data_IF_650922542189
#
_entry.id   IF_650922542189
#
_cell.length_a   1.000
_cell.length_b   1.000
_cell.length_c   1.000
_cell.angle_alpha   90.00
_cell.angle_beta   90.00
_cell.angle_gamma   90.00
#
_symmetry.space_group_name_H-M   'P 1'
#
loop_
_entity.id
_entity.type
_entity.pdbx_description
1 polymer ?
#
# COMPACT_ATOMS: atom_id res chain seq x y z
N UNK A 1 15.65 -14.86 3.47
CA UNK A 1 15.04 -13.62 4.00
C UNK A 1 13.31 -13.32 4.20
N UNK A 2 12.67 -12.96 3.39
CA UNK A 2 11.60 -12.98 2.88
C UNK A 2 10.33 -13.42 4.40
N UNK A 3 11.09 -15.28 4.45
CA UNK A 3 10.60 -15.84 5.45
C UNK A 3 10.90 -15.76 6.96
N UNK A 4 11.92 -15.24 7.33
CA UNK A 4 12.07 -14.52 8.02
C UNK A 4 11.45 -12.98 8.72
N UNK A 5 11.17 -12.05 7.61
CA UNK A 5 10.53 -11.34 7.90
C UNK A 5 9.04 -11.11 8.04
N UNK A 6 8.91 -12.09 7.20
CA UNK A 6 7.67 -12.51 7.56
C UNK A 6 7.10 -13.63 8.92
N UNK A 7 7.63 -14.40 9.50
CA UNK A 7 7.67 -14.52 10.61
C UNK A 7 7.75 -13.90 11.80
N UNK A 8 9.08 -12.89 11.28
CA UNK A 8 8.95 -11.73 12.97
C UNK A 8 7.48 -11.01 12.84
N UNK A 9 6.99 -10.75 11.62
CA UNK A 9 5.65 -9.97 11.86
C UNK A 9 4.71 -10.58 11.95
N UNK A 10 4.44 -11.74 11.61
CA UNK A 10 3.53 -12.77 12.31
C UNK A 10 3.65 -12.79 13.89
N UNK A 11 4.94 -13.12 14.66
CA UNK A 11 5.38 -13.02 16.51
C UNK A 11 4.80 -11.41 16.62
N UNK A 12 4.99 -10.57 15.98
CA UNK A 12 4.99 -9.41 16.47
C UNK A 12 2.98 -8.79 16.52
N UNK A 13 2.26 -9.21 15.10
CA UNK A 13 0.81 -9.53 15.11
C UNK A 13 0.54 -10.02 16.58
N UNK A 14 0.75 -11.14 16.74
CA UNK A 14 0.75 -12.25 17.94
C UNK A 14 0.92 -11.40 19.35
N UNK A 15 1.79 -11.12 19.81
CA UNK A 15 2.45 -10.40 20.52
C UNK A 15 1.00 -9.06 20.89
N UNK A 16 1.25 -8.44 19.67
CA UNK A 16 0.54 -7.33 19.63
C UNK A 16 -1.18 -7.49 20.00
N UNK A 17 -1.69 -8.69 19.84
CA UNK A 17 -3.42 -9.30 20.50
C UNK A 17 -3.12 -9.90 21.65
N UNK A 18 -1.86 -10.28 22.45
CA UNK A 18 -1.68 -10.69 23.30
C UNK A 18 -1.76 -9.37 24.51
N UNK A 19 -0.96 -8.37 23.99
CA UNK A 19 -1.04 -7.20 24.46
C UNK A 19 -2.63 -6.82 24.90
N UNK A 20 -3.03 -6.89 23.92
CA UNK A 20 -4.56 -5.80 24.19
C UNK A 20 -5.39 -6.55 24.74
N UNK A 21 -5.06 -8.22 25.54
CA UNK A 21 -5.98 -9.31 26.42
C UNK A 21 -5.67 -8.79 27.22
N UNK A 22 -4.44 -7.95 27.77
CA UNK A 22 -3.65 -8.10 29.02
C UNK A 22 -4.05 -6.51 30.05
N UNK A 23 -4.72 -5.94 28.50
CA UNK A 23 -5.11 -4.24 29.05
C UNK A 23 -6.80 -4.13 29.90
N UNK A 24 -6.69 -3.27 30.87
CA UNK A 24 -8.40 -3.85 31.33
C UNK A 24 -9.75 -2.56 30.62
N UNK A 25 -8.88 -2.04 29.65
CA UNK A 25 -9.66 -1.22 29.02
C UNK A 25 -9.59 -1.45 27.65
N UNK A 26 -10.81 -0.89 26.87
CA UNK A 26 -11.18 -1.39 25.25
C UNK A 26 -10.51 -0.26 24.58
N UNK A 27 -8.68 -0.19 24.35
CA UNK A 27 -8.24 0.48 23.79
C UNK A 27 -7.93 0.28 21.98
N UNK A 28 -8.10 1.46 21.62
CA UNK A 28 -8.75 1.44 20.10
C UNK A 28 -7.39 1.58 19.34
N UNK A 29 -6.35 2.42 19.71
CA UNK A 29 -5.36 2.10 18.72
C UNK A 29 -3.75 2.08 19.73
N UNK A 30 -3.17 1.80 18.59
CA UNK A 30 -1.52 1.37 18.76
C UNK A 30 -1.08 2.56 19.54
N UNK A 31 -1.12 3.94 19.27
CA UNK A 31 -0.56 4.92 20.27
C UNK A 31 -1.21 5.17 21.83
N UNK A 32 -2.50 4.82 21.95
CA UNK A 32 -3.35 4.44 23.74
C UNK A 32 -2.55 3.03 24.18
N UNK A 33 -2.35 2.16 23.46
CA UNK A 33 -1.56 1.23 23.87
C UNK A 33 -0.03 1.24 24.35
N UNK A 34 0.61 2.37 23.29
CA UNK A 34 2.02 2.86 24.16
C UNK A 34 1.95 3.62 25.10
N UNK A 35 1.22 4.69 25.23
CA UNK A 35 1.05 5.36 26.23
C UNK A 35 0.71 4.51 27.59
N UNK A 36 -0.52 3.53 27.98
CA UNK A 36 -0.85 2.87 29.13
C UNK A 36 0.56 2.26 29.75
N UNK A 37 1.41 1.67 28.65
CA UNK A 37 2.48 0.93 29.23
C UNK A 37 3.76 1.34 29.19
N UNK A 38 3.95 2.78 28.49
CA UNK A 38 5.34 3.09 29.00
C UNK A 38 5.36 4.57 29.18
N UNK A 39 4.24 5.42 29.04
CA UNK A 39 3.62 6.94 29.31
C UNK A 39 3.73 7.64 28.01
N UNK A 40 4.13 8.88 28.54
CA UNK A 40 4.05 9.83 27.38
C UNK A 40 4.72 9.72 26.06
N UNK A 41 6.14 9.11 26.46
CA UNK A 41 7.09 9.41 25.45
C UNK A 41 6.92 8.42 24.59
N UNK A 42 6.47 7.22 24.68
CA UNK A 42 6.30 6.12 23.86
C UNK A 42 5.09 7.09 22.72
N UNK A 43 3.94 6.96 23.33
CA UNK A 43 2.86 8.02 22.66
C UNK A 43 3.30 8.75 21.19
N UNK A 44 4.49 9.27 21.71
CA UNK A 44 4.74 10.29 20.85
C UNK A 44 5.73 9.67 19.89
N UNK A 45 6.35 8.91 19.83
CA UNK A 45 7.79 8.14 19.28
C UNK A 45 6.32 7.77 18.34
N UNK A 46 5.39 7.08 18.73
CA UNK A 46 4.59 5.70 18.19
C UNK A 46 3.56 6.53 17.82
N UNK A 47 3.31 7.67 17.51
CA UNK A 47 2.89 8.40 16.42
C UNK A 47 3.78 9.52 15.40
N UNK A 48 4.76 9.76 15.21
CA UNK A 48 5.67 10.33 15.18
C UNK A 48 6.12 9.40 13.97
N UNK A 49 6.08 7.98 14.28
CA UNK A 49 6.45 6.85 13.56
C UNK A 49 5.52 6.43 12.31
N UNK A 50 4.09 6.43 12.93
CA UNK A 50 2.68 6.06 12.01
C UNK A 50 2.49 7.54 11.17
N UNK A 51 3.02 8.70 11.33
CA UNK A 51 2.50 9.74 10.63
C UNK A 51 3.77 9.88 9.80
N UNK A 52 4.90 9.56 10.25
CA UNK A 52 6.00 9.48 8.64
C UNK A 52 5.69 8.31 8.16
N UNK A 53 4.90 7.26 8.48
CA UNK A 53 4.75 5.97 7.63
C UNK A 53 3.52 5.98 6.48
N UNK A 54 2.84 7.10 7.18
CA UNK A 54 1.35 6.98 6.39
C UNK A 54 1.43 8.53 5.16
N UNK A 55 2.61 9.66 6.00
CA UNK A 55 3.13 10.23 4.81
C UNK A 55 3.66 9.76 3.70
N UNK A 56 4.69 8.96 3.71
CA UNK A 56 5.33 7.77 3.02
C UNK A 56 4.86 7.51 2.00
N UNK A 57 4.05 6.47 2.71
CA UNK A 57 2.89 5.75 1.40
C UNK A 57 1.94 6.43 0.87
N UNK A 58 1.45 7.93 1.57
CA UNK A 58 0.47 9.18 0.74
C UNK A 58 1.02 9.37 -0.64
N UNK A 59 2.53 10.21 -0.31
CA UNK A 59 3.64 10.46 -1.25
C UNK A 59 4.13 9.10 -2.62
N UNK A 60 4.45 7.78 -2.28
CA UNK A 60 4.54 6.91 -2.82
C UNK A 60 3.43 6.66 -4.07
N UNK A 61 1.83 6.73 -2.94
CA UNK A 61 0.60 6.37 -3.62
C UNK A 61 0.45 7.58 -4.89
N UNK A 62 0.90 9.09 -4.29
CA UNK A 62 0.51 10.02 -5.73
C UNK A 62 2.04 9.91 -6.46
N UNK A 63 2.80 9.40 -6.67
CA UNK A 63 3.33 9.50 -7.75
C UNK A 63 3.29 8.30 -8.53
N UNK A 64 2.85 7.25 -7.94
CA UNK A 64 2.32 5.65 -8.68
C UNK A 64 0.79 5.99 -9.55
N UNK A 65 0.10 6.69 -8.86
CA UNK A 65 -1.41 7.65 -9.40
C UNK A 65 -1.25 8.25 -10.83
N UNK A 66 -0.17 9.36 -10.42
CA UNK A 66 0.30 10.13 -11.63
C UNK A 66 0.79 9.52 -12.71
N UNK A 67 1.99 8.38 -12.70
CA UNK A 67 2.57 7.76 -13.62
C UNK A 67 1.23 7.07 -14.26
N UNK A 68 0.80 5.86 -14.09
CA UNK A 68 -0.40 5.35 -14.07
C UNK A 68 -1.62 6.43 -14.77
N UNK A 69 -1.77 7.12 -14.34
CA UNK A 69 -2.72 7.80 -14.91
C UNK A 69 -1.96 8.81 -16.52
N UNK A 70 -0.52 9.04 -16.24
CA UNK A 70 0.21 9.53 -17.43
C UNK A 70 -0.01 8.75 -18.67
N UNK A 71 0.27 7.26 -18.22
CA UNK A 71 0.52 6.03 -19.16
C UNK A 71 -0.85 6.03 -19.99
N UNK A 72 -2.04 5.86 -19.16
CA UNK A 72 -3.62 5.80 -19.22
C UNK A 72 -3.80 7.24 -20.33
N UNK A 73 -3.46 8.17 -20.18
CA UNK A 73 -3.32 9.38 -20.95
C UNK A 73 -2.71 9.05 -22.49
N UNK A 74 -1.94 9.33 -22.06
CA UNK A 74 -0.84 8.88 -23.26
C UNK A 74 -1.53 7.65 -24.46
N UNK A 75 -1.78 6.38 -23.51
CA UNK A 75 -2.63 5.58 -24.69
C UNK A 75 -4.19 6.00 -25.44
N UNK A 76 -4.29 6.79 -24.57
CA UNK A 76 -5.66 7.29 -25.20
C UNK A 76 -5.50 8.56 -26.01
N UNK A 77 -4.77 9.60 -25.89
CA UNK A 77 -4.13 10.94 -26.92
C UNK A 77 -3.47 10.40 -28.06
N UNK A 78 -2.27 9.39 -28.15
CA UNK A 78 -1.77 8.88 -29.42
C UNK A 78 -2.14 7.61 -29.85
N UNK A 79 -2.29 7.88 -30.99
CA UNK A 79 -2.37 6.69 -31.87
C UNK A 79 -1.39 6.00 -31.82
N UNK A 80 -1.27 4.07 -31.37
CA UNK A 80 -0.21 2.73 -31.70
C UNK A 80 0.85 3.48 -32.36
N UNK A 81 2.06 4.00 -31.91
CA UNK A 81 3.35 4.43 -33.26
C UNK A 81 3.44 5.86 -33.29
N UNK A 82 2.77 6.70 -32.95
CA UNK A 82 3.23 8.29 -32.73
C UNK A 82 4.21 8.56 -31.35
N UNK A 83 4.81 9.48 -31.91
CA UNK A 83 6.02 10.26 -30.91
C UNK A 83 5.09 10.97 -29.99
N UNK A 84 5.81 11.60 -29.08
CA UNK A 84 5.27 12.28 -27.75
C UNK A 84 5.53 13.77 -28.65
N UNK A 85 6.55 13.57 -29.67
CA UNK A 85 6.42 14.98 -30.21
C UNK A 85 5.49 15.64 -31.51
N UNK A 86 4.37 14.67 -31.79
CA UNK A 86 3.18 15.18 -32.28
C UNK A 86 2.12 15.61 -31.64
N UNK A 87 1.84 15.63 -29.85
CA UNK A 87 1.59 16.10 -29.12
C UNK A 87 1.41 17.75 -29.43
N UNK A 88 0.28 18.46 -29.76
CA UNK A 88 0.18 20.06 -29.91
C UNK A 88 -1.26 20.76 -29.39
N UNK A 89 -0.26 21.41 -28.14
CA UNK A 89 -1.94 22.99 -27.63
C UNK A 89 -1.71 21.44 -26.54
N UNK A 90 -3.18 21.69 -26.01
CA UNK A 90 -4.05 21.19 -24.49
C UNK A 90 -3.75 19.49 -24.45
N UNK A 91 -3.31 18.71 -25.12
CA UNK A 91 -3.17 17.30 -25.53
C UNK A 91 -1.85 17.53 -24.48
N UNK A 92 -0.71 18.33 -25.20
CA UNK A 92 0.67 18.20 -24.07
C UNK A 92 0.85 18.50 -23.02
N UNK A 93 -0.08 19.92 -22.69
CA UNK A 93 -0.27 20.28 -21.06
C UNK A 93 -0.88 19.06 -20.09
N UNK A 94 -1.74 18.68 -20.55
CA UNK A 94 -2.53 17.21 -19.73
C UNK A 94 -1.77 15.94 -19.49
N UNK A 95 -1.21 15.76 -20.49
CA UNK A 95 -0.17 14.64 -20.55
C UNK A 95 0.94 14.58 -19.53
N UNK A 96 1.05 16.18 -19.10
CA UNK A 96 3.08 16.43 -18.32
C UNK A 96 2.42 15.81 -17.45
N UNK A 97 3.31 15.36 -16.78
CA UNK A 97 3.24 14.31 -15.42
C UNK A 97 3.51 15.25 -14.63
N UNK A 98 3.95 16.91 -14.19
CA UNK A 98 3.54 17.84 -13.27
C UNK A 98 2.74 18.50 -13.56
N UNK A 99 1.43 18.42 -14.43
CA UNK A 99 0.43 19.18 -14.18
C UNK A 99 -0.31 18.34 -13.64
N UNK A 100 -0.63 17.24 -14.35
CA UNK A 100 -1.42 16.05 -13.77
C UNK A 100 -1.10 15.73 -12.26
N UNK A 101 0.46 15.58 -11.24
CA UNK A 101 0.45 15.61 -10.29
C UNK A 101 -0.12 16.82 -9.08
N UNK A 102 -0.22 18.41 -9.86
CA UNK A 102 -0.59 19.59 -9.03
C UNK A 102 -2.01 19.23 -9.29
N UNK A 103 -2.34 19.02 -10.37
CA UNK A 103 -4.11 19.04 -10.64
C UNK A 103 -4.70 17.32 -9.65
N UNK A 104 -3.93 16.68 -9.51
CA UNK A 104 -4.49 15.09 -8.67
C UNK A 104 -4.76 15.98 -7.31
N UNK A 105 -2.96 16.22 -6.92
CA UNK A 105 -2.88 16.71 -5.29
C UNK A 105 -4.18 17.90 -4.92
N UNK A 106 -4.27 18.86 -5.85
CA UNK A 106 -5.50 19.93 -5.73
C UNK A 106 -7.00 19.31 -5.44
N UNK A 107 -7.45 17.95 -6.33
CA UNK A 107 -8.62 17.44 -5.89
C UNK A 107 -8.49 16.31 -4.73
N UNK A 108 -7.42 15.81 -4.59
CA UNK A 108 -7.65 14.46 -3.46
C UNK A 108 -7.46 15.18 -1.96
N UNK A 109 -6.67 16.62 -1.57
CA UNK A 109 -6.31 17.53 -0.89
C UNK A 109 -7.81 17.77 -0.11
N UNK A 110 -8.79 18.27 -0.69
CA UNK A 110 -9.92 18.20 0.16
C UNK A 110 -10.83 16.94 0.01
N UNK A 111 -10.26 15.94 -0.48
CA UNK A 111 -11.26 14.95 -0.07
C UNK A 111 -10.53 14.15 1.25
N UNK A 112 -9.28 14.13 1.58
CA UNK A 112 -8.75 13.86 2.65
C UNK A 112 -9.21 14.75 3.79
N UNK A 113 -9.52 15.52 3.82
CA UNK A 113 -10.50 16.36 5.02
C UNK A 113 -11.82 15.68 5.12
N UNK A 114 -12.51 15.44 4.38
CA UNK A 114 -13.99 15.04 4.26
C UNK A 114 -14.16 13.50 5.42
N UNK A 115 -14.46 14.31 6.60
CA UNK A 115 -15.42 13.23 7.74
C UNK A 115 -16.04 11.89 7.23
N UNK A 116 -16.48 11.85 6.01
CA UNK A 116 -17.41 11.00 6.06
C UNK A 116 -16.77 9.94 4.92
N UNK A 117 -16.04 9.11 5.24
CA UNK A 117 -15.31 7.78 3.94
C UNK A 117 -16.72 7.32 3.00
N UNK A 118 -17.87 7.37 3.26
CA UNK A 118 -18.40 6.46 2.14
C UNK A 118 -17.78 6.11 0.72
N UNK A 119 -17.32 7.42 0.20
CA UNK A 119 -16.60 7.16 -1.16
C UNK A 119 -15.29 6.06 -0.88
N UNK A 120 -14.57 6.32 0.21
CA UNK A 120 -13.06 5.19 0.53
C UNK A 120 -13.60 3.88 0.50
N UNK A 121 -15.36 3.63 -0.03
CA UNK A 121 -15.71 1.66 0.47
C UNK A 121 -15.55 1.54 -1.47
N UNK A 122 -15.98 2.75 -2.12
CA UNK A 122 -15.61 2.32 -3.20
C UNK A 122 -14.40 2.10 -3.72
N UNK A 123 -13.19 3.44 -3.38
CA UNK A 123 -12.08 3.02 -3.90
C UNK A 123 -11.08 1.94 -3.26
N UNK A 124 -11.85 1.44 -2.33
CA UNK A 124 -11.03 0.25 -1.86
C UNK A 124 -11.63 -1.18 -2.63
N UNK A 125 -12.76 -1.18 -3.49
CA UNK A 125 -13.40 -2.32 -4.11
C UNK A 125 -12.67 -2.08 -5.79
N UNK A 126 -12.29 -0.37 -5.56
CA UNK A 126 -11.60 -0.48 -7.15
C UNK A 126 -9.65 -0.85 -6.78
N UNK A 127 -9.24 -0.89 -5.66
CA UNK A 127 -7.87 -1.30 -5.77
C UNK A 127 -7.96 -2.75 -5.22
N UNK A 128 -9.09 -3.13 -4.92
CA UNK A 128 -8.71 -5.05 -4.70
C UNK A 128 -8.54 -5.60 -6.04
N UNK A 129 -9.95 -4.63 -7.05
CA UNK A 129 -9.73 -5.37 -8.61
C UNK A 129 -8.78 -4.90 -9.22
N UNK A 130 -7.71 -4.07 -8.68
CA UNK A 130 -7.00 -3.49 -10.08
C UNK A 130 -5.60 -4.23 -9.61
N UNK A 131 -5.49 -4.93 -8.28
CA UNK A 131 -4.44 -5.91 -7.62
C UNK A 131 -4.69 -6.84 -8.14
N UNK A 132 -6.42 -7.58 -8.51
CA UNK A 132 -6.24 -9.13 -8.72
C UNK A 132 -6.00 -9.02 -10.22
N UNK A 133 -6.67 -7.87 -11.23
CA UNK A 133 -6.14 -7.44 -12.60
C UNK A 133 -4.58 -7.41 -12.76
N UNK A 134 -3.28 -6.88 -11.99
CA UNK A 134 -2.05 -6.93 -12.00
C UNK A 134 -1.50 -8.48 -11.52
N UNK A 135 -2.15 -9.03 -10.86
CA UNK A 135 -1.61 -10.54 -10.25
C UNK A 135 -2.02 -11.56 -11.52
N UNK A 136 -3.43 -11.02 -12.30
CA UNK A 136 -3.68 -12.29 -13.46
C UNK A 136 -2.78 -11.61 -14.56
N UNK A 137 -2.40 -10.42 -15.04
CA UNK A 137 -1.88 -10.15 -15.91
C UNK A 137 -0.39 -10.66 -16.06
N UNK A 138 0.20 -10.71 -14.44
CA UNK A 138 2.18 -11.19 -14.19
C UNK A 138 1.74 -12.30 -14.76
N UNK A 139 0.31 -13.48 -13.75
CA UNK A 139 0.36 -14.67 -14.66
C UNK A 139 0.15 -14.78 -15.74
N UNK A 140 -0.74 -13.71 -16.81
CA UNK A 140 -0.34 -14.36 -18.12
C UNK A 140 0.65 -14.12 -18.74
N UNK A 141 1.81 -12.94 -18.58
CA UNK A 141 2.86 -13.09 -18.58
C UNK A 141 3.65 -14.10 -18.80
N UNK A 142 4.28 -14.70 -17.19
CA UNK A 142 4.40 -16.20 -16.94
C UNK A 142 3.96 -17.39 -17.87
N UNK A 143 2.47 -17.09 -17.92
CA UNK A 143 1.83 -18.35 -18.87
C UNK A 143 2.40 -18.00 -20.59
N UNK A 144 2.51 -16.70 -20.74
CA UNK A 144 3.27 -16.76 -22.55
C UNK A 144 4.49 -16.55 -22.46
N UNK A 145 5.11 -16.63 -21.74
CA UNK A 145 6.77 -16.69 -21.73
C UNK A 145 7.92 -17.61 -22.18
N UNK A 146 6.85 -18.81 -22.95
CA UNK A 146 7.06 -20.21 -23.25
C UNK A 146 8.57 -19.91 -24.35
N UNK A 147 8.55 -18.34 -24.96
CA UNK A 147 9.36 -18.24 -26.10
C UNK A 147 10.87 -17.76 -26.16
N UNK A 148 10.83 -17.00 -24.46
CA UNK A 148 12.32 -16.25 -24.36
C UNK A 148 13.73 -17.38 -23.91
N UNK A 149 13.15 -18.58 -23.73
CA UNK A 149 14.27 -19.51 -22.97
C UNK A 149 15.88 -19.02 -24.62
N UNK A 150 15.38 -18.24 -25.19
CA UNK A 150 16.56 -18.90 -26.46
C UNK A 150 17.35 -17.23 -26.54
N UNK A 151 17.68 -16.30 -25.67
CA UNK A 151 18.27 -15.59 -25.36
C UNK A 151 19.24 -15.45 -23.67
N UNK A 152 20.11 -16.40 -24.27
CA UNK A 152 20.96 -16.36 -23.25
C UNK A 152 21.25 -15.00 -22.53
N UNK A 153 20.96 -15.22 -21.06
CA UNK A 153 21.49 -14.02 -19.94
C UNK A 153 21.66 -15.83 -18.96
N UNK A 154 23.12 -15.80 -18.91
CA UNK A 154 24.07 -16.35 -18.30
C UNK A 154 23.04 -16.26 -16.83
N UNK A 155 22.84 -17.57 -16.39
CA UNK A 155 21.86 -18.44 -14.54
C UNK A 155 22.83 -17.62 -13.98
N UNK A 156 23.98 -17.67 -14.41
CA UNK A 156 25.19 -17.03 -13.33
C UNK A 156 24.69 -15.23 -12.67
N UNK A 157 24.15 -14.57 -13.72
CA UNK A 157 24.24 -13.16 -13.36
C UNK A 157 22.97 -12.68 -12.29
N UNK A 158 22.00 -13.66 -12.67
CA UNK A 158 20.71 -13.86 -12.25
C UNK A 158 20.91 -14.25 -10.53
N UNK A 159 21.97 -14.81 -10.47
CA UNK A 159 22.44 -15.74 -8.51
C UNK A 159 23.89 -14.81 -8.47
N UNK A 160 24.08 -13.75 -8.92
CA UNK A 160 24.79 -13.46 -8.21
C UNK A 160 24.43 -12.02 -7.80
N UNK A 161 24.54 -12.37 -6.11
CA UNK A 161 24.15 -11.52 -5.36
C UNK A 161 25.08 -9.99 -5.76
N UNK A 162 24.38 -9.15 -5.92
CA UNK A 162 24.40 -7.59 -6.27
C UNK A 162 24.59 -7.35 -4.93
N UNK A 163 25.48 -7.17 -4.04
CA UNK A 163 25.87 -6.73 -2.78
C UNK A 163 25.79 -5.16 -3.12
N UNK A 164 24.81 -4.61 -2.45
CA UNK A 164 24.81 -3.20 -2.87
C UNK A 164 23.81 -2.08 -2.66
N UNK A 165 23.50 -0.76 -2.27
CA UNK A 165 22.60 0.18 -1.90
C UNK A 165 21.05 -0.52 -2.35
N UNK A 166 21.06 -1.10 -3.57
CA UNK A 166 20.33 -1.66 -4.44
C UNK A 166 19.57 -2.86 -3.13
N UNK A 167 19.90 -3.64 -2.62
CA UNK A 167 19.95 -4.82 -1.84
C UNK A 167 19.09 -3.96 -0.43
N UNK A 168 19.81 -2.76 0.31
CA UNK A 168 19.06 -1.97 1.19
C UNK A 168 17.71 -1.59 0.87
N UNK A 169 17.88 -0.87 -0.28
CA UNK A 169 16.53 -0.03 -0.71
C UNK A 169 15.59 -1.50 -1.03
N UNK A 170 15.62 -2.72 -1.69
CA UNK A 170 15.04 -3.60 -1.72
C UNK A 170 14.57 -4.24 -0.18
N UNK A 171 14.90 -4.46 0.86
CA UNK A 171 14.56 -4.37 2.39
C UNK A 171 13.89 -3.45 2.83
N UNK A 172 14.30 -2.00 2.74
CA UNK A 172 13.03 -1.45 3.12
C UNK A 172 11.63 -1.30 2.82
N UNK A 173 12.02 -1.62 1.15
CA UNK A 173 10.88 -1.61 -0.03
C UNK A 173 9.94 -3.01 1.02
N UNK A 174 10.60 -4.00 1.29
CA UNK A 174 9.86 -5.09 1.65
C UNK A 174 9.09 -5.20 3.05
N UNK A 175 10.39 -4.69 3.53
CA UNK A 175 9.33 -4.17 5.24
C UNK A 175 8.33 -3.26 5.52
N UNK A 176 8.15 -2.02 4.56
CA UNK A 176 6.97 -1.20 4.14
C UNK A 176 5.65 -2.31 3.48
N UNK A 177 5.95 -3.00 2.70
CA UNK A 177 4.93 -3.87 2.19
C UNK A 177 4.34 -4.69 3.55
N UNK A 178 5.62 -5.17 4.57
CA UNK A 178 4.79 -5.71 5.95
C UNK A 178 4.27 -4.87 6.83
N UNK A 179 4.59 -3.62 6.98
CA UNK A 179 4.09 -2.41 7.63
C UNK A 179 2.73 -2.29 7.99
N UNK A 180 1.90 -3.64 7.70
CA UNK A 180 0.60 -2.96 8.04
C UNK A 180 -0.10 -3.13 9.78
N UNK A 181 0.64 -3.06 10.97
CA UNK A 181 0.27 -3.31 12.25
C UNK A 181 -0.24 -2.31 13.02
N UNK A 182 -0.10 -1.27 12.41
CA UNK A 182 -1.06 -0.25 13.32
C UNK A 182 -2.46 -0.19 12.78
N UNK A 183 -2.71 -1.09 11.43
CA UNK A 183 -3.97 -1.08 11.20
C UNK A 183 -5.07 -2.74 11.80
N UNK A 184 -4.29 -3.18 12.21
CA UNK A 184 -4.77 -4.99 12.58
C UNK A 184 -6.03 -4.60 13.96
N UNK A 185 -5.76 -3.32 14.92
CA UNK A 185 -6.49 -3.38 15.91
C UNK A 185 -8.23 -3.15 15.63
N UNK A 186 -8.38 -2.15 14.37
CA UNK A 186 -9.31 -1.43 14.00
C UNK A 186 -10.04 -2.76 13.22
N UNK A 187 -9.07 -3.22 12.78
CA UNK A 187 -10.27 -4.03 11.65
C UNK A 187 -10.22 -5.66 12.39
N UNK A 188 -9.62 -5.79 13.37
CA UNK A 188 -10.15 -6.79 14.15
C UNK A 188 -11.42 -6.83 14.86
N UNK A 189 -11.69 -5.57 15.39
CA UNK A 189 -12.83 -5.16 16.37
C UNK A 189 -13.98 -5.10 15.28
N UNK A 190 -13.35 -4.47 13.81
CA UNK A 190 -14.82 -4.53 12.96
C UNK A 190 -15.23 -5.96 12.80
N UNK A 191 -14.43 -7.19 12.55
CA UNK A 191 -14.53 -8.38 12.58
C UNK A 191 -15.18 -9.06 13.80
N UNK A 192 -15.44 -8.17 15.08
CA UNK A 192 -15.80 -9.15 16.34
C UNK A 192 -17.14 -8.59 16.36
N UNK A 193 -17.77 -7.41 15.76
CA UNK A 193 -18.44 -6.71 16.47
C UNK A 193 -20.01 -8.17 15.47
N UNK A 194 -19.79 -8.44 14.20
CA UNK A 194 -21.27 -9.38 14.12
C UNK A 194 -20.89 -10.45 14.30
N UNK A 195 -19.91 -11.08 15.39
CA UNK A 195 -19.51 -12.29 15.91
C UNK A 195 -20.57 -11.84 17.82
N UNK A 196 -20.36 -11.26 18.24
CA UNK A 196 -21.03 -10.70 19.71
C UNK A 196 -22.76 -10.38 19.16
N UNK A 197 -22.43 -9.68 18.01
CA UNK A 197 -24.02 -9.33 17.61
C UNK A 197 -25.11 -10.87 17.36
N UNK A 198 -24.22 -11.99 16.61
CA UNK A 198 -24.59 -13.15 16.48
C UNK A 198 -24.87 -14.15 17.89
N UNK A 199 -23.93 -13.98 18.60
CA UNK A 199 -24.03 -14.67 19.72
C UNK A 199 -25.18 -13.82 20.71
N UNK A 200 -25.43 -13.09 21.06
CA UNK A 200 -26.85 -12.09 21.84
C UNK A 200 -27.58 -12.30 20.81
N UNK A 201 -28.04 -12.56 19.92
CA UNK A 201 -29.25 -13.52 19.33
C UNK A 201 -30.02 -14.88 19.42
N UNK A 202 -28.68 -15.30 19.79
CA UNK A 202 -28.70 -17.07 20.13
C UNK A 202 -28.85 -17.10 21.98
N UNK A 203 -28.74 -15.99 22.48
CA UNK A 203 -28.93 -16.12 24.12
C UNK A 203 -30.71 -14.67 24.59
N UNK A 204 -31.03 -15.07 23.51
CA UNK A 204 -32.22 -14.14 23.57
C UNK A 204 -33.42 -14.92 23.41
#
# INVERSE_FOLDING_TARGET
>A
MIAILSCNQYLSFCMYLRVQALLPYTTFSLPEIAYILFGRTAYFVTITMCLSLTMGCLILYMILSNETASYILKNLCLQPGQDESSLSGWAALITNKHFLLISYTLFLAPQLFKRHLQQMKVISYAVTITAAATILSMLLDFATDEQTEKNETTFDDLVSSKGGFNFLTGLFLITLCYSGQYAILPAYRELERPSYARIRRVSQ
#
